data_IF_476247010042
#
_entry.id   IF_476247010042
#
_cell.length_a   1.000
_cell.length_b   1.000
_cell.length_c   1.000
_cell.angle_alpha   90.00
_cell.angle_beta   90.00
_cell.angle_gamma   90.00
#
_symmetry.space_group_name_H-M   'P 1'
#
loop_
_entity.id
_entity.type
_entity.pdbx_description
1 polymer ?
#
# COMPACT_ATOMS: atom_id res chain seq x y z
N UNK A 1 10.30 -0.05 -4.46
CA UNK A 1 8.96 0.54 -3.88
C UNK A 1 8.94 0.61 -2.22
N UNK A 2 8.36 1.79 -2.15
CA UNK A 2 8.10 2.01 -0.58
C UNK A 2 6.36 2.27 -0.29
N UNK A 3 5.64 1.59 0.64
CA UNK A 3 4.51 2.28 0.88
C UNK A 3 4.44 2.67 2.33
N UNK A 4 4.04 3.68 2.62
CA UNK A 4 3.84 4.65 3.88
C UNK A 4 1.88 4.45 4.46
N UNK A 5 1.80 4.41 5.01
CA UNK A 5 0.62 4.54 5.49
C UNK A 5 0.54 6.00 6.77
N UNK A 6 -0.45 7.04 6.18
CA UNK A 6 -0.10 8.25 7.11
C UNK A 6 -1.61 8.89 7.60
N UNK A 7 -1.63 9.04 8.77
CA UNK A 7 -2.42 10.12 9.09
C UNK A 7 -2.59 11.59 8.30
N UNK A 8 -4.19 11.81 8.97
CA UNK A 8 -4.89 13.02 8.34
C UNK A 8 -3.48 14.28 8.55
N UNK A 9 -2.86 14.22 9.44
CA UNK A 9 -1.44 15.38 9.80
C UNK A 9 -0.47 15.05 8.44
N UNK A 10 -0.45 13.67 7.57
CA UNK A 10 0.77 13.62 6.99
C UNK A 10 1.96 12.71 7.78
N UNK A 11 1.63 12.21 9.01
CA UNK A 11 2.52 11.42 9.69
C UNK A 11 2.58 9.91 9.12
N UNK A 12 3.82 9.56 9.02
CA UNK A 12 3.92 8.25 9.15
C UNK A 12 3.19 7.06 10.29
N UNK A 13 2.31 6.51 9.57
CA UNK A 13 2.22 5.38 10.68
C UNK A 13 2.68 4.17 10.21
N UNK A 14 2.59 3.23 9.14
CA UNK A 14 3.03 2.82 9.20
C UNK A 14 4.30 2.27 7.90
N UNK A 15 5.43 1.04 7.54
CA UNK A 15 5.94 1.41 6.69
C UNK A 15 6.13 0.14 6.04
N UNK A 16 5.89 -0.19 4.76
CA UNK A 16 6.13 -1.50 3.88
C UNK A 16 7.63 -0.99 2.94
N UNK A 17 8.49 -1.69 3.32
CA UNK A 17 9.59 -1.97 2.42
C UNK A 17 9.24 -2.58 1.01
N UNK A 18 10.07 -2.85 0.16
CA UNK A 18 10.20 -3.41 -1.01
C UNK A 18 9.80 -4.61 -0.47
N UNK A 19 10.50 -5.33 0.49
CA UNK A 19 10.58 -6.82 0.32
C UNK A 19 9.71 -7.26 1.09
N UNK A 20 9.23 -6.48 1.99
CA UNK A 20 7.27 -6.87 2.15
C UNK A 20 6.65 -7.14 1.09
N UNK A 21 6.50 -5.86 0.26
CA UNK A 21 5.60 -5.70 -0.72
C UNK A 21 6.08 -6.47 -1.99
N UNK A 22 7.45 -6.81 -2.64
CA UNK A 22 7.50 -8.25 -3.13
C UNK A 22 6.94 -9.47 -3.26
N UNK A 23 7.04 -9.58 -1.81
CA UNK A 23 6.76 -11.07 -1.07
C UNK A 23 5.02 -11.00 -0.71
N UNK A 24 4.50 -10.12 -1.08
CA UNK A 24 2.46 -10.34 -1.40
C UNK A 24 2.35 -11.52 -2.39
N UNK A 25 1.34 -12.52 -1.42
CA UNK A 25 0.78 -13.37 -2.66
C UNK A 25 -0.04 -12.66 -3.65
N UNK A 26 0.04 -13.34 -4.89
CA UNK A 26 -1.32 -13.23 -5.38
C UNK A 26 -2.79 -12.56 -4.96
N UNK A 27 -3.40 -13.71 -3.88
CA UNK A 27 -4.42 -13.50 -3.34
C UNK A 27 -4.56 -12.48 -2.47
N UNK A 28 -3.42 -11.65 -2.21
CA UNK A 28 -2.98 -10.21 -1.63
C UNK A 28 -4.04 -9.32 -2.67
N UNK A 29 -4.18 -9.54 -3.69
CA UNK A 29 -4.67 -8.54 -4.99
C UNK A 29 -5.60 -8.87 -5.18
N UNK A 30 -7.24 -8.44 -5.05
CA UNK A 30 -8.57 -8.42 -5.12
C UNK A 30 -8.68 -7.26 -6.36
N UNK A 31 -8.52 -8.01 -7.50
CA UNK A 31 -9.13 -7.20 -8.94
C UNK A 31 -9.91 -6.68 -8.98
N UNK A 32 -10.35 -5.84 -9.72
CA UNK A 32 -12.04 -5.17 -9.97
C UNK A 32 -12.11 -5.96 -11.47
N UNK A 33 -10.94 -5.55 -12.63
CA UNK A 33 -10.60 -5.96 -13.48
C UNK A 33 -10.26 -7.34 -13.99
N UNK A 34 -10.58 -7.84 -15.04
CA UNK A 34 -10.07 -9.20 -16.04
C UNK A 34 -8.60 -9.09 -16.59
N UNK A 35 -8.52 -8.07 -16.81
CA UNK A 35 -7.18 -7.95 -17.73
C UNK A 35 -5.95 -6.80 -16.93
N UNK A 36 -6.53 -5.36 -16.31
CA UNK A 36 -5.84 -4.20 -15.57
C UNK A 36 -5.67 -4.83 -14.33
N UNK A 37 -4.81 -5.65 -14.02
CA UNK A 37 -4.18 -6.22 -12.66
C UNK A 37 -3.40 -5.43 -12.25
N UNK A 38 -3.27 -5.51 -10.95
CA UNK A 38 -2.31 -5.40 -9.99
C UNK A 38 -1.95 -6.79 -9.38
N UNK A 39 -0.55 -7.02 -9.59
CA UNK A 39 0.32 -7.96 -9.15
C UNK A 39 1.33 -7.85 -8.65
N UNK A 40 1.54 -8.88 -7.85
CA UNK A 40 3.55 -8.80 -6.97
C UNK A 40 4.23 -8.67 -8.14
N UNK A 41 5.57 -7.78 -8.27
CA UNK A 41 6.44 -7.82 -9.20
C UNK A 41 7.84 -7.62 -8.24
N UNK A 42 8.59 -8.24 -8.93
CA UNK A 42 10.09 -8.14 -7.75
C UNK A 42 10.58 -6.62 -7.60
N UNK A 43 10.03 -5.61 -7.77
CA UNK A 43 10.80 -4.66 -7.00
C UNK A 43 9.46 -3.72 -6.41
N UNK A 44 8.36 -4.49 -6.45
CA UNK A 44 7.03 -4.56 -5.16
C UNK A 44 5.76 -4.69 -5.74
N UNK A 45 5.09 -3.82 -6.00
CA UNK A 45 3.44 -4.25 -6.69
C UNK A 45 3.42 -3.54 -8.52
N UNK A 46 3.39 -4.31 -9.29
CA UNK A 46 2.96 -4.11 -10.72
C UNK A 46 1.67 -3.77 -10.67
N UNK A 47 1.15 -2.82 -11.68
CA UNK A 47 0.18 -2.50 -12.22
C UNK A 47 -0.03 -1.67 -13.23
N UNK A 48 -1.15 -2.26 -14.74
CA UNK A 48 -1.34 -1.35 -15.63
C UNK A 48 -2.03 -0.32 -15.48
N UNK A 49 -1.60 0.88 -16.04
CA UNK A 49 -2.62 2.08 -16.17
C UNK A 49 -3.69 1.38 -16.10
N UNK A 50 -4.76 2.18 -15.71
CA UNK A 50 -6.39 1.79 -15.30
C UNK A 50 -6.64 0.88 -14.87
N UNK A 51 -5.92 0.17 -14.45
CA UNK A 51 -5.75 -1.40 -12.85
C UNK A 51 -6.74 -0.50 -11.74
N UNK A 52 -8.20 -1.77 -11.10
CA UNK A 52 -8.29 -1.25 -10.46
C UNK A 52 -8.40 -2.54 -8.74
N UNK A 53 -8.27 -1.90 -7.58
CA UNK A 53 -8.02 -3.55 -6.83
C UNK A 53 -7.48 -3.29 -5.33
N UNK A 54 -8.61 -4.28 -4.46
CA UNK A 54 -8.80 -3.94 -3.79
C UNK A 54 -7.14 -4.81 -3.18
N UNK A 55 -6.46 -3.77 -2.14
CA UNK A 55 -5.60 -4.88 -1.57
C UNK A 55 -4.63 -4.68 -0.34
N UNK A 56 -4.68 -6.01 -0.01
CA UNK A 56 -4.43 -6.69 1.58
C UNK A 56 -3.10 -6.72 1.44
N UNK A 57 -2.37 -5.66 2.36
CA UNK A 57 -1.25 -4.93 2.75
C UNK A 57 -1.03 -6.23 4.15
N UNK A 58 0.63 -6.82 4.10
CA UNK A 58 0.77 -7.53 5.56
C UNK A 58 0.97 -6.53 6.75
N UNK A 59 0.57 -7.58 7.86
CA UNK A 59 0.55 -7.29 9.10
C UNK A 59 1.85 -5.62 9.41
N UNK A 60 2.00 -4.66 9.32
CA UNK A 60 2.63 -3.57 9.50
C UNK A 60 2.83 -3.38 10.92
N UNK A 61 4.11 -2.75 11.50
CA UNK A 61 4.58 -2.36 13.00
C UNK A 61 3.77 -0.97 12.91
N UNK A 62 2.84 -0.16 13.50
CA UNK A 62 2.23 1.29 13.85
C UNK A 62 3.59 1.88 14.63
N UNK A 63 4.04 2.22 13.78
CA UNK A 63 4.74 3.73 14.35
C UNK A 63 4.18 4.34 15.94
N UNK A 64 4.81 4.58 16.73
CA UNK A 64 4.39 4.81 18.13
C UNK A 64 4.00 4.24 18.81
N UNK A 65 4.64 2.45 18.64
CA UNK A 65 3.56 1.84 20.66
C UNK A 65 2.12 1.41 20.12
N UNK A 66 1.43 2.07 19.03
CA UNK A 66 -0.20 1.92 19.28
C UNK A 66 -0.33 0.94 18.72
N UNK A 67 -1.58 0.00 19.53
CA UNK A 67 -1.85 -0.74 19.14
C UNK A 67 -3.24 -0.62 18.07
N UNK A 68 -3.43 0.53 17.36
CA UNK A 68 -4.55 0.83 16.85
C UNK A 68 -4.25 2.31 15.70
N UNK A 69 -5.06 2.07 14.68
CA UNK A 69 -4.90 3.31 13.81
C UNK A 69 -6.15 3.87 14.48
N UNK A 70 -5.37 5.75 13.98
CA UNK A 70 -6.45 6.89 14.47
C UNK A 70 -7.43 7.03 14.07
N UNK A 71 -8.39 6.93 14.88
CA UNK A 71 -9.70 7.14 13.73
C UNK A 71 -10.18 8.22 13.08
N UNK A 72 -9.57 8.93 12.58
CA UNK A 72 -9.59 9.77 11.61
C UNK A 72 -9.02 9.29 10.06
N UNK A 73 -9.17 9.59 9.06
CA UNK A 73 -8.90 9.28 7.45
C UNK A 73 -7.26 9.29 7.19
N UNK A 74 -7.37 8.28 6.45
CA UNK A 74 -5.79 7.67 6.63
C UNK A 74 -5.25 8.00 5.48
N UNK A 75 -3.69 7.94 4.54
CA UNK A 75 -3.68 8.04 2.97
C UNK A 75 -2.29 7.22 3.25
N UNK A 76 -2.90 5.73 2.38
CA UNK A 76 -1.67 5.31 1.82
C UNK A 76 -0.87 5.78 0.42
N UNK A 77 0.85 6.01 1.10
CA UNK A 77 1.35 6.80 0.13
C UNK A 77 2.83 5.49 -0.67
N UNK A 78 2.44 5.52 -1.90
CA UNK A 78 3.29 4.52 -2.78
C UNK A 78 4.71 5.14 -3.27
N UNK A 79 5.66 4.69 -3.46
CA UNK A 79 7.06 5.75 -3.17
C UNK A 79 7.56 4.79 -4.73
N UNK A 80 7.61 4.68 -5.71
CA UNK A 80 8.30 3.91 -6.97
C UNK A 80 9.36 4.94 -7.91
N UNK A 81 10.54 4.97 -7.50
CA UNK A 81 11.99 6.05 -7.81
C UNK A 81 11.58 7.02 -8.46
N UNK A 82 10.74 7.48 -6.98
CA UNK A 82 10.92 9.65 -7.72
C UNK A 82 9.53 9.62 -7.97
N UNK A 83 8.40 8.76 -8.17
CA UNK A 83 6.94 8.78 -8.72
C UNK A 83 6.05 8.45 -7.46
N UNK A 84 5.57 9.24 -6.65
CA UNK A 84 4.29 9.07 -5.83
C UNK A 84 2.72 9.11 -6.24
N UNK A 85 2.37 7.76 -5.57
CA UNK A 85 1.12 7.32 -6.08
C UNK A 85 0.28 7.69 -5.04
N UNK A 86 -0.96 8.32 -4.39
CA UNK A 86 -1.34 8.43 -3.30
C UNK A 86 -2.66 8.06 -3.13
N UNK A 87 -3.56 7.31 -2.53
CA UNK A 87 -4.49 7.02 -2.13
C UNK A 87 -5.22 7.32 -1.02
N UNK A 88 -6.14 7.92 -0.93
CA UNK A 88 -7.13 8.03 0.59
C UNK A 88 -8.09 6.89 0.43
N UNK A 89 -7.65 6.40 1.96
CA UNK A 89 -8.69 4.95 2.51
C UNK A 89 -9.13 5.79 3.52
N UNK A 90 -10.39 5.92 3.82
CA UNK A 90 -11.89 6.17 4.71
C UNK A 90 -12.33 5.43 5.53
#
# INVERSE_FOLDING_TARGET
MEAWLKDADGTDLVHWDTTMLSALPTDSFRNDYAYNKFTPGHYGIQAIVGSAATLTLPAGVIKRGSDRLPNGPVTLVLIDMGRTYVQHAS
#
